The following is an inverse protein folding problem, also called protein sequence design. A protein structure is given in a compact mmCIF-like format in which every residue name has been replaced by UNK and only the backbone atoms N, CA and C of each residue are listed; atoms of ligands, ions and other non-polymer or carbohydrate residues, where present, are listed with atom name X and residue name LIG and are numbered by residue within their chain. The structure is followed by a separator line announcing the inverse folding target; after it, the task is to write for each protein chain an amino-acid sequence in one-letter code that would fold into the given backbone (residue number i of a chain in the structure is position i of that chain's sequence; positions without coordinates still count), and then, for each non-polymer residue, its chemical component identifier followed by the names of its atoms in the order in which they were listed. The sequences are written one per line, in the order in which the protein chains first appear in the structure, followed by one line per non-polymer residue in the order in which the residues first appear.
data_IF_870868126599
#
_entry.id   IF_870868126599
#
_cell.length_a   1.000
_cell.length_b   1.000
_cell.length_c   1.000
_cell.angle_alpha   90.00
_cell.angle_beta   90.00
_cell.angle_gamma   90.00
#
_symmetry.space_group_name_H-M   'P 1'
#
loop_
_entity.id
_entity.type
_entity.pdbx_description
1 polymer ?
#
# COMPACT_ATOMS: atom_id res chain seq x y z
N UNK A 1 -32.04 -25.67 -3.65
CA UNK A 1 -30.83 -25.21 -4.18
C UNK A 1 -30.46 -24.04 -3.82
N UNK A 2 -29.52 -23.73 -3.08
CA UNK A 2 -28.95 -23.14 -2.02
C UNK A 2 -28.05 -21.84 -2.97
N UNK A 3 -28.74 -20.71 -3.64
CA UNK A 3 -27.88 -19.57 -4.37
C UNK A 3 -27.11 -18.89 -2.76
N UNK A 4 -25.89 -19.85 -3.13
CA UNK A 4 -25.37 -18.75 -2.38
C UNK A 4 -24.74 -17.54 -3.18
N UNK A 5 -24.74 -15.95 -2.16
CA UNK A 5 -24.26 -14.77 -2.96
C UNK A 5 -22.97 -14.72 -3.60
N UNK A 6 -22.60 -15.69 -3.68
CA UNK A 6 -20.82 -16.34 -4.73
C UNK A 6 -21.29 -16.40 -6.65
N UNK A 7 -22.20 -16.91 -6.41
CA UNK A 7 -22.75 -17.46 -7.56
C UNK A 7 -23.41 -16.15 -8.73
N UNK A 8 -23.55 -14.75 -8.08
CA UNK A 8 -24.33 -13.60 -8.38
C UNK A 8 -23.72 -12.50 -8.90
N UNK A 9 -22.29 -12.58 -8.19
CA UNK A 9 -21.76 -11.47 -8.72
C UNK A 9 -20.04 -11.68 -8.90
N UNK A 10 -19.40 -12.39 -10.09
CA UNK A 10 -18.58 -12.86 -10.45
C UNK A 10 -17.14 -11.77 -10.57
N UNK A 11 -17.87 -10.39 -10.13
CA UNK A 11 -16.60 -9.43 -9.56
C UNK A 11 -16.56 -8.87 -8.63
N UNK A 12 -17.19 -9.49 -7.43
CA UNK A 12 -16.60 -9.27 -5.84
C UNK A 12 -15.08 -9.46 -5.88
N UNK A 13 -14.71 -8.33 -6.34
CA UNK A 13 -13.12 -8.44 -5.75
C UNK A 13 -12.98 -8.70 -4.64
N UNK A 14 -12.01 -9.66 -4.42
CA UNK A 14 -11.57 -10.57 -2.59
C UNK A 14 -11.76 -9.50 -1.91
N UNK A 15 -12.37 -9.30 -0.73
CA UNK A 15 -12.38 -7.82 0.21
C UNK A 15 -10.77 -7.55 0.85
N UNK A 16 -9.86 -8.85 0.70
CA UNK A 16 -8.32 -8.56 1.08
C UNK A 16 -7.63 -8.21 0.01
N UNK A 17 -7.91 -8.40 -1.33
CA UNK A 17 -7.33 -7.40 -2.71
C UNK A 17 -8.04 -6.11 -3.01
N UNK A 18 -9.30 -5.79 -2.26
CA UNK A 18 -9.26 -4.80 -2.14
C UNK A 18 -8.32 -4.05 -1.03
N UNK A 19 -8.51 -4.58 0.15
CA UNK A 19 -7.19 -3.74 0.88
C UNK A 19 -5.76 -3.84 0.45
N UNK A 20 -5.40 -4.64 -0.63
CA UNK A 20 -3.86 -4.46 -1.02
C UNK A 20 -3.89 -3.01 -1.94
N UNK A 21 -5.08 -3.08 -2.48
CA UNK A 21 -5.22 -1.82 -3.74
C UNK A 21 -5.27 -0.66 -2.89
N UNK A 22 -6.05 -0.66 -1.38
CA UNK A 22 -5.66 0.50 -0.56
C UNK A 22 -4.10 0.38 -0.18
N UNK A 23 -3.90 -0.36 0.03
CA UNK A 23 -2.01 0.24 0.70
C UNK A 23 -1.61 0.76 -0.84
N UNK A 24 -1.62 -0.03 -1.76
CA UNK A 24 -0.75 0.18 -3.10
C UNK A 24 -1.21 2.33 -3.33
N UNK A 25 -2.85 2.71 -3.38
CA UNK A 25 -2.78 3.49 -3.30
C UNK A 25 -2.15 4.97 -2.36
N UNK A 26 -2.02 4.03 -1.11
CA UNK A 26 -1.61 4.67 0.16
C UNK A 26 -0.11 5.30 -0.15
N UNK A 27 0.54 3.84 -0.24
CA UNK A 27 1.83 3.75 -0.82
C UNK A 27 2.74 4.84 -2.31
N UNK A 28 1.47 4.75 -2.90
CA UNK A 28 1.78 5.74 -4.25
C UNK A 28 1.91 7.38 -3.73
N UNK A 29 0.56 7.52 -2.65
CA UNK A 29 0.75 9.35 -2.51
C UNK A 29 2.10 9.36 -1.52
N UNK A 30 2.27 8.51 -0.68
CA UNK A 30 3.25 8.81 0.31
C UNK A 30 4.56 8.62 -0.33
N UNK A 31 5.25 7.62 -1.27
CA UNK A 31 6.37 7.63 -2.35
C UNK A 31 6.28 9.19 -2.91
N UNK A 32 4.94 9.88 -3.74
CA UNK A 32 5.11 10.95 -4.92
C UNK A 32 5.41 12.07 -3.30
N UNK A 33 5.14 12.21 -2.44
CA UNK A 33 4.94 13.26 -1.10
C UNK A 33 6.89 13.36 -1.30
N UNK A 34 7.43 12.47 -0.91
CA UNK A 34 8.90 12.32 -0.58
C UNK A 34 9.60 13.72 -1.55
N UNK A 35 9.23 13.61 -2.48
CA UNK A 35 9.69 14.30 -3.73
C UNK A 35 9.65 15.75 -3.95
N UNK A 36 8.48 15.95 -3.05
CA UNK A 36 8.11 17.31 -2.90
C UNK A 36 8.97 18.34 -2.66
N UNK A 37 9.78 18.43 -1.32
CA UNK A 37 10.92 18.70 -0.61
C UNK A 37 12.30 18.35 -0.85
N UNK A 38 12.18 18.13 -1.84
CA UNK A 38 13.55 17.07 -2.31
C UNK A 38 14.48 17.86 -3.26
N UNK A 39 16.09 17.47 -2.70
CA UNK A 39 17.12 18.80 -3.54
C UNK A 39 17.08 17.96 -4.69
N UNK A 40 16.45 17.01 -6.04
CA UNK A 40 17.18 16.51 -6.76
C UNK A 40 16.54 16.84 -7.67
N UNK A 41 17.56 16.44 -9.20
CA UNK A 41 16.98 17.36 -10.53
C UNK A 41 15.70 16.66 -10.71
N UNK A 42 14.86 17.16 -11.96
CA UNK A 42 13.67 16.76 -12.68
C UNK A 42 13.88 15.34 -13.07
N UNK A 43 14.94 15.16 -13.56
CA UNK A 43 14.74 13.88 -14.12
C UNK A 43 15.21 13.19 -13.10
N UNK A 44 15.98 12.84 -11.88
CA UNK A 44 16.23 12.12 -11.17
C UNK A 44 15.04 11.86 -10.62
N UNK A 45 13.93 12.56 -9.79
CA UNK A 45 13.01 13.16 -9.87
C UNK A 45 11.75 11.89 -10.43
N UNK A 46 12.18 11.79 -11.94
CA UNK A 46 11.16 10.93 -12.76
C UNK A 46 11.92 9.75 -12.59
N UNK A 47 12.92 9.15 -12.95
CA UNK A 47 13.94 8.22 -12.72
C UNK A 47 13.16 7.38 -11.39
N UNK A 48 13.33 8.27 -10.07
CA UNK A 48 12.76 7.29 -8.76
C UNK A 48 11.34 6.97 -8.76
N UNK A 49 10.58 7.74 -9.44
CA UNK A 49 8.92 7.76 -9.65
C UNK A 49 8.68 6.70 -10.15
N UNK A 50 9.01 6.81 -11.19
CA UNK A 50 9.34 5.10 -12.26
C UNK A 50 9.45 3.69 -11.69
N UNK A 51 10.81 4.08 -10.82
CA UNK A 51 11.23 2.48 -10.43
C UNK A 51 10.06 2.31 -9.36
N UNK A 52 10.30 3.35 -8.39
CA UNK A 52 9.07 3.41 -7.22
C UNK A 52 7.90 3.13 -7.19
N UNK A 53 7.64 3.26 -8.31
CA UNK A 53 5.95 2.99 -9.14
C UNK A 53 5.72 1.21 -10.09
N UNK A 54 7.01 0.74 -10.24
CA UNK A 54 7.33 -0.02 -10.70
C UNK A 54 7.15 -1.06 -9.73
N UNK A 55 7.86 -1.27 -8.86
CA UNK A 55 8.00 -1.83 -7.19
C UNK A 55 6.77 -1.64 -6.57
N UNK A 56 5.93 -0.78 -6.63
CA UNK A 56 4.50 -0.66 -5.69
C UNK A 56 3.82 -1.81 -6.59
N UNK A 57 3.67 -1.66 -7.84
CA UNK A 57 3.03 -2.04 -8.95
C UNK A 57 2.94 -3.90 -9.12
N UNK A 58 4.51 -3.83 -9.02
CA UNK A 58 4.75 -5.23 -8.75
C UNK A 58 4.27 -6.38 -7.31
N UNK A 59 4.65 -5.26 -6.53
CA UNK A 59 3.99 -5.91 -5.03
C UNK A 59 2.67 -5.65 -4.89
N UNK A 60 2.21 -5.05 -5.29
CA UNK A 60 0.34 -5.05 -5.37
C UNK A 60 -0.11 -6.05 -5.88
N UNK A 61 0.82 -6.75 -7.32
CA UNK A 61 -0.27 -8.29 -8.50
C UNK A 61 0.22 -8.97 -7.50
N UNK A 62 1.46 -9.55 -6.51
CA UNK A 62 1.83 -10.11 -5.73
C UNK A 62 0.72 -10.18 -4.62
N UNK A 63 0.88 -9.64 -3.90
CA UNK A 63 -0.18 -9.45 -2.56
C UNK A 63 -1.46 -9.50 -3.07
N UNK A 64 -2.16 -8.97 -4.38
CA UNK A 64 -3.16 -9.22 -4.74
C UNK A 64 -3.62 -11.16 -5.07
N UNK A 65 -2.68 -11.45 -5.66
CA UNK A 65 -2.32 -12.77 -6.06
C UNK A 65 -2.34 -14.03 -4.61
N UNK A 66 -1.32 -13.51 -3.86
CA UNK A 66 -1.94 -14.04 -2.74
C UNK A 66 -3.22 -13.87 -1.72
N UNK A 67 -3.41 -12.63 -1.64
CA UNK A 67 -4.97 -12.50 -1.35
C UNK A 67 -6.15 -13.29 -1.40
N UNK A 68 -5.99 -13.58 -2.69
CA UNK A 68 -6.85 -14.93 -3.08
C UNK A 68 -6.86 -16.63 -3.11
N UNK A 69 -5.68 -16.63 -2.16
CA UNK A 69 -5.47 -17.80 -1.66
C UNK A 69 -6.30 -17.76 -0.48
N UNK A 70 -6.44 -16.84 0.72
CA UNK A 70 -6.65 -16.36 1.61
C UNK A 70 -8.33 -16.71 2.07
N UNK A 71 -8.89 -17.37 2.92
CA UNK A 71 -10.14 -17.36 3.27
C UNK A 71 -10.46 -15.90 3.15
N UNK A 72 -12.28 -15.95 2.25
CA UNK A 72 -12.97 -14.95 2.16
C UNK A 72 -13.38 -14.53 4.04
N UNK A 73 -12.49 -13.34 4.17
CA UNK A 73 -12.53 -12.97 5.12
C UNK A 73 -14.07 -11.86 5.47
N UNK A 74 -15.05 -11.64 6.39
CA UNK A 74 -16.48 -10.61 6.38
C UNK A 74 -15.81 -9.50 5.97
N UNK A 75 -16.50 -8.57 5.27
CA UNK A 75 -15.84 -7.10 5.08
C UNK A 75 -16.44 -6.24 6.46
N UNK A 76 -17.26 -6.94 7.40
CA UNK A 76 -17.19 -5.97 8.74
C UNK A 76 -16.17 -6.01 9.75
N UNK A 77 -15.12 -7.18 9.46
CA UNK A 77 -14.22 -7.63 10.29
C UNK A 77 -12.68 -6.59 9.40
N UNK A 78 -13.04 -6.15 8.40
CA UNK A 78 -11.65 -5.42 7.27
C UNK A 78 -11.89 -3.98 8.03
N UNK A 79 -12.90 -3.52 8.15
CA UNK A 79 -13.23 -2.15 8.88
C UNK A 79 -12.25 -1.51 9.73
N UNK A 80 -12.33 -2.23 10.60
CA UNK A 80 -11.33 -1.82 11.64
C UNK A 80 -9.95 -1.67 11.43
N UNK A 81 -9.52 -2.48 9.97
CA UNK A 81 -7.99 -2.74 9.44
C UNK A 81 -7.78 -1.54 8.23
N UNK A 82 -9.03 -1.19 7.89
CA UNK A 82 -8.87 -0.23 7.17
C UNK A 82 -8.46 1.35 8.10
N UNK A 83 -9.09 1.70 9.15
CA UNK A 83 -8.93 2.48 9.67
C UNK A 83 -7.39 2.47 10.10
N UNK A 84 -7.18 1.36 10.90
CA UNK A 84 -5.55 1.28 11.30
C UNK A 84 -4.75 1.47 10.17
N UNK A 85 -4.81 0.93 8.92
CA UNK A 85 -3.91 1.71 8.38
C UNK A 85 -4.06 3.09 7.62
N UNK A 86 -5.43 3.57 7.32
CA UNK A 86 -5.08 4.95 7.45
C UNK A 86 -4.96 5.78 8.07
N UNK A 87 -4.61 5.52 9.68
CA UNK A 87 -3.93 5.66 10.78
C UNK A 87 -2.44 5.98 10.41
N UNK A 88 -1.71 4.95 10.50
CA UNK A 88 -0.27 4.60 9.95
C UNK A 88 -0.02 5.15 8.84
N UNK A 89 -0.76 5.62 7.96
CA UNK A 89 -0.68 6.37 6.75
C UNK A 89 -0.61 7.27 7.15
N UNK A 90 -1.21 8.02 7.95
CA UNK A 90 -1.14 9.73 8.20
C UNK A 90 -0.41 10.10 9.04
N UNK A 91 -0.06 9.47 10.28
CA UNK A 91 1.58 8.80 11.23
C UNK A 91 2.23 9.32 10.02
N UNK A 92 2.54 8.26 9.33
CA UNK A 92 3.69 8.35 8.54
C UNK A 92 4.41 9.80 7.63
N UNK A 93 3.43 10.85 7.64
CA UNK A 93 3.65 11.81 7.00
C UNK A 93 3.82 12.70 8.43
N UNK A 94 3.67 12.51 9.20
CA UNK A 94 4.03 13.33 10.94
C UNK A 94 5.27 12.73 11.27
N UNK A 95 5.51 11.47 10.96
CA UNK A 95 7.02 10.97 11.51
C UNK A 95 8.16 11.97 10.90
N UNK A 96 8.93 12.60 12.00
CA UNK A 96 10.24 13.55 11.70
C UNK A 96 11.06 12.81 11.26
N UNK A 97 12.17 13.53 10.49
CA UNK A 97 12.88 13.07 8.81
C UNK A 97 13.85 12.18 10.50
N UNK A 98 14.20 12.56 11.11
CA UNK A 98 15.11 11.77 12.35
C UNK A 98 15.05 10.78 12.93
N UNK A 99 13.85 9.86 12.29
CA UNK A 99 13.28 9.13 13.13
C UNK A 99 13.81 8.16 11.84
N UNK A 100 13.60 8.67 10.65
CA UNK A 100 13.81 7.91 9.39
C UNK A 100 15.44 7.79 9.50
N UNK A 101 16.46 8.71 9.48
CA UNK A 101 17.78 8.68 9.67
C UNK A 101 18.34 7.29 11.08
N UNK A 102 17.26 7.49 11.54
CA UNK A 102 17.73 6.69 13.05
C UNK A 102 17.44 5.17 12.31
N UNK A 103 16.36 4.81 11.58
CA UNK A 103 15.76 3.42 11.25
C UNK A 103 17.19 3.36 10.05
N UNK A 104 18.01 4.35 9.04
CA UNK A 104 18.85 3.96 8.34
C UNK A 104 20.09 3.72 9.29
N UNK A 105 20.38 3.84 9.73
CA UNK A 105 21.74 3.73 10.61
C UNK A 105 21.24 2.02 11.95
N UNK A 106 19.91 1.51 11.84
CA UNK A 106 20.08 0.68 12.60
C UNK A 106 19.64 -0.84 11.64
N UNK A 107 19.42 0.16 9.98
CA UNK A 107 19.04 -1.06 9.07
C UNK A 107 20.58 -1.18 8.41
N UNK A 108 21.65 -0.49 8.48
CA UNK A 108 23.13 -0.15 8.04
C UNK A 108 23.13 0.41 6.82
N UNK A 109 22.12 0.97 6.37
CA UNK A 109 22.32 1.75 5.13
C UNK A 109 22.78 3.24 4.81
N UNK A 110 24.17 3.11 5.00
CA UNK A 110 25.39 4.22 5.46
C UNK A 110 26.01 4.14 4.53
#
# INVERSE_FOLDING_TARGET
MKLTRETLNPEMKHPLEQMVGVFGMLAILRYGYLFIDTDKTRLEILIWLVVGFAVIYVLEKYLKKLARHLPIVRKRFLIPIYVIVLMLFLISFRVPRETVESVKMWFGIG
#
